data_IF_572624416672
#
_entry.id   IF_572624416672
#
_cell.length_a   1.000
_cell.length_b   1.000
_cell.length_c   1.000
_cell.angle_alpha   90.00
_cell.angle_beta   90.00
_cell.angle_gamma   90.00
#
_symmetry.space_group_name_H-M   'P 1'
#
loop_
_entity.id
_entity.type
_entity.pdbx_description
1 polymer ?
#
# COMPACT_ATOMS: atom_id res chain seq x y z
N UNK A 1 -10.05 -39.71 38.36
CA UNK A 1 -9.84 -38.20 37.94
C UNK A 1 -9.97 -37.88 36.77
N UNK A 2 -11.42 -36.95 36.89
CA UNK A 2 -11.93 -36.53 35.10
C UNK A 2 -11.03 -35.17 35.05
N UNK A 3 -10.41 -35.45 34.15
CA UNK A 3 -9.98 -33.80 33.51
C UNK A 3 -11.18 -33.55 32.19
N UNK A 4 -11.53 -32.26 33.03
CA UNK A 4 -12.48 -31.29 32.17
C UNK A 4 -12.20 -30.85 31.21
N UNK A 5 -12.55 -31.90 29.93
CA UNK A 5 -12.57 -31.41 28.31
C UNK A 5 -12.86 -30.14 28.47
N UNK A 6 -13.40 -29.26 29.07
CA UNK A 6 -13.55 -27.65 29.07
C UNK A 6 -12.79 -26.81 28.88
N UNK A 7 -11.95 -27.07 29.56
CA UNK A 7 -10.48 -25.99 29.85
C UNK A 7 -9.28 -25.36 28.31
N UNK A 8 -9.49 -26.87 27.51
CA UNK A 8 -8.59 -26.15 26.28
C UNK A 8 -9.43 -25.97 25.13
N UNK A 9 -10.32 -25.58 25.17
CA UNK A 9 -11.35 -24.46 24.30
C UNK A 9 -11.07 -23.49 25.07
N UNK A 10 -11.03 -22.73 25.82
CA UNK A 10 -10.99 -21.55 26.54
C UNK A 10 -9.74 -20.91 26.24
N UNK A 11 -8.91 -22.19 26.14
CA UNK A 11 -6.98 -21.37 25.80
C UNK A 11 -7.30 -21.27 24.38
N UNK A 12 -7.99 -21.59 23.43
CA UNK A 12 -7.99 -21.43 21.91
C UNK A 12 -8.91 -19.91 21.63
N UNK A 13 -9.61 -20.16 22.26
CA UNK A 13 -10.71 -18.32 22.21
C UNK A 13 -10.39 -17.46 22.47
N UNK A 14 -9.13 -17.55 23.80
CA UNK A 14 -8.25 -16.43 23.88
C UNK A 14 -7.48 -16.44 23.32
N UNK A 15 -6.72 -16.96 22.48
CA UNK A 15 -5.29 -16.85 21.18
C UNK A 15 -5.95 -16.19 20.21
N UNK A 16 -7.62 -16.32 19.96
CA UNK A 16 -7.95 -15.76 18.69
C UNK A 16 -7.72 -14.12 19.10
N UNK A 17 -7.61 -13.43 20.35
CA UNK A 17 -8.17 -12.18 20.47
C UNK A 17 -6.77 -11.59 20.57
N UNK A 18 -5.76 -12.23 20.70
CA UNK A 18 -4.55 -11.78 20.83
C UNK A 18 -3.48 -11.76 19.22
N UNK A 19 -4.62 -12.23 18.56
CA UNK A 19 -3.65 -12.04 16.89
C UNK A 19 -3.74 -10.50 16.57
N UNK A 20 -2.51 -10.18 16.15
CA UNK A 20 -2.45 -8.86 15.86
C UNK A 20 -3.26 -8.89 14.38
N UNK A 21 -4.33 -7.91 14.65
CA UNK A 21 -5.05 -8.02 13.61
C UNK A 21 -4.44 -7.29 12.35
N UNK A 22 -3.58 -8.11 11.33
CA UNK A 22 -3.01 -7.51 10.24
C UNK A 22 -4.76 -6.74 9.45
N UNK A 23 -4.52 -5.17 10.10
CA UNK A 23 -5.48 -3.94 9.20
C UNK A 23 -5.03 -3.76 8.00
N UNK A 24 -5.48 -4.48 7.15
CA UNK A 24 -5.38 -4.15 5.97
C UNK A 24 -5.94 -2.84 5.69
N UNK A 25 -5.13 -1.80 5.36
CA UNK A 25 -5.46 -0.19 4.57
C UNK A 25 -6.65 -0.57 3.26
N UNK A 26 -7.57 0.36 3.65
CA UNK A 26 -8.54 0.56 2.15
C UNK A 26 -8.03 1.36 1.04
N UNK A 27 -8.14 1.57 0.11
CA UNK A 27 -7.55 1.73 -0.44
C UNK A 27 -8.69 1.99 -1.73
N UNK A 28 -8.66 2.72 -2.76
CA UNK A 28 -9.39 3.01 -4.44
C UNK A 28 -8.22 3.26 -5.12
N UNK A 29 -9.14 3.19 -6.19
CA UNK A 29 -8.46 3.78 -7.57
C UNK A 29 -8.52 5.30 -7.78
N UNK A 30 -7.34 5.80 -8.31
CA UNK A 30 -7.38 7.21 -8.16
C UNK A 30 -8.62 7.76 -9.39
N UNK A 31 -8.75 6.45 -10.53
CA UNK A 31 -9.52 7.05 -11.77
C UNK A 31 -11.16 6.17 -11.43
N UNK A 32 -11.04 5.86 -10.29
CA UNK A 32 -12.61 4.72 -9.71
C UNK A 32 -12.74 3.45 -10.02
N UNK A 33 -12.44 3.16 -11.76
CA UNK A 33 -12.45 2.50 -12.20
C UNK A 33 -11.51 1.20 -12.07
N UNK A 34 -10.70 0.99 -11.99
CA UNK A 34 -8.99 0.71 -12.10
C UNK A 34 -8.75 1.05 -13.59
N UNK A 35 -7.24 -0.03 -13.71
CA UNK A 35 -6.73 -0.24 -14.78
C UNK A 35 -6.37 -1.41 -15.35
N UNK A 36 -6.23 -0.94 -16.46
CA UNK A 36 -5.76 -2.68 -17.42
C UNK A 36 -5.11 -3.21 -17.45
N UNK A 37 -3.67 -3.29 -16.84
CA UNK A 37 -2.14 -3.14 -16.28
C UNK A 37 -2.60 -4.24 -15.54
N UNK A 38 -3.51 -4.19 -14.21
CA UNK A 38 -3.94 -5.44 -13.45
C UNK A 38 -4.91 -4.96 -12.34
N UNK A 39 -4.67 -5.70 -10.82
CA UNK A 39 -5.73 -5.48 -9.66
C UNK A 39 -5.03 -5.94 -8.39
N UNK A 40 -4.88 -4.49 -8.14
CA UNK A 40 -4.25 -4.36 -6.84
C UNK A 40 -5.15 -5.05 -5.60
N UNK A 41 -4.17 -6.01 -4.83
CA UNK A 41 -5.55 -6.91 -3.92
C UNK A 41 -5.29 -6.40 -2.62
N UNK A 42 -4.19 -5.75 -1.92
CA UNK A 42 -3.97 -5.43 -0.74
C UNK A 42 -2.84 -4.17 -0.93
N UNK A 43 -3.34 -2.79 0.16
CA UNK A 43 -1.95 -2.29 0.59
C UNK A 43 -1.81 -2.21 1.75
N UNK A 44 -0.85 -2.63 1.92
CA UNK A 44 0.07 -2.36 3.79
C UNK A 44 1.02 -1.19 3.99
N UNK A 45 1.04 -0.91 4.76
CA UNK A 45 1.93 0.47 5.95
C UNK A 45 2.36 -0.01 6.57
N UNK A 46 3.48 0.00 7.41
CA UNK A 46 4.32 0.25 8.15
C UNK A 46 4.75 1.49 9.13
N UNK A 47 4.83 1.82 10.38
CA UNK A 47 3.85 1.41 11.41
C UNK A 47 2.63 1.36 10.91
N UNK A 48 1.56 0.42 11.69
CA UNK A 48 0.33 0.41 11.62
C UNK A 48 -0.21 -0.03 12.75
N UNK A 49 -1.39 1.58 13.15
CA UNK A 49 -1.56 2.39 12.82
C UNK A 49 -0.20 3.13 12.98
N UNK A 50 0.01 4.84 11.96
CA UNK A 50 0.73 5.71 12.38
C UNK A 50 0.82 6.29 13.40
N UNK A 51 1.35 6.55 13.94
CA UNK A 51 1.77 7.50 15.41
C UNK A 51 2.49 8.59 15.10
N UNK A 52 2.38 9.60 16.22
CA UNK A 52 2.41 11.09 15.41
C UNK A 52 3.75 11.12 14.88
N UNK A 53 4.41 10.47 16.25
CA UNK A 53 6.29 10.59 15.99
C UNK A 53 7.01 9.93 15.30
N UNK A 54 6.06 8.90 14.14
CA UNK A 54 6.93 8.41 12.95
C UNK A 54 7.38 9.15 12.05
N UNK A 55 8.18 9.52 11.63
CA UNK A 55 9.34 10.26 10.59
C UNK A 55 9.02 10.01 8.98
N UNK A 56 8.94 8.43 8.66
CA UNK A 56 8.57 7.26 7.52
C UNK A 56 8.03 6.19 7.90
N UNK A 57 7.47 5.80 6.80
CA UNK A 57 6.89 5.04 6.78
C UNK A 57 7.38 3.81 5.50
N UNK A 58 7.22 2.81 5.54
CA UNK A 58 7.10 1.53 4.39
C UNK A 58 5.91 1.10 3.87
N UNK A 59 5.58 1.47 2.90
CA UNK A 59 4.42 0.67 1.79
C UNK A 59 4.38 -0.22 1.12
N UNK A 60 3.66 -0.85 1.12
CA UNK A 60 3.43 -2.03 0.07
C UNK A 60 2.27 -2.32 -0.42
N UNK A 61 2.48 -2.16 -1.85
CA UNK A 61 1.27 -2.46 -2.89
C UNK A 61 1.46 -4.12 -3.30
N UNK A 62 0.37 -4.57 -3.78
CA UNK A 62 0.56 -6.33 -3.57
C UNK A 62 -0.90 -6.14 -5.07
N UNK A 63 -0.94 -7.21 -5.65
CA UNK A 63 -1.57 -6.89 -6.72
C UNK A 63 -1.54 -7.89 -7.99
N UNK A 64 -2.05 -8.71 -8.79
CA UNK A 64 -1.78 -9.57 -9.93
C UNK A 64 -1.90 -8.58 -11.20
N UNK A 65 -1.01 -9.05 -12.00
CA UNK A 65 -0.91 -8.08 -13.65
C UNK A 65 -1.40 -8.93 -14.39
N UNK A 66 -1.73 -8.10 -15.71
CA UNK A 66 -2.52 -8.77 -16.58
C UNK A 66 -1.78 -8.13 -17.90
N UNK A 67 -1.12 -7.18 -17.86
CA UNK A 67 0.29 -6.78 -18.82
C UNK A 67 1.16 -6.99 -18.31
N UNK A 68 2.22 -7.14 -19.06
CA UNK A 68 3.64 -6.82 -18.74
C UNK A 68 4.51 -5.54 -18.63
N UNK A 69 5.14 -4.42 -17.74
CA UNK A 69 6.09 -3.66 -17.81
C UNK A 69 7.38 -3.53 -17.61
N UNK A 70 8.60 -3.47 -18.38
CA UNK A 70 9.91 -3.94 -18.67
C UNK A 70 10.37 -2.77 -18.61
N UNK A 71 9.87 -1.87 -17.76
CA UNK A 71 10.81 -0.45 -17.69
C UNK A 71 9.32 0.54 -16.94
N UNK A 72 9.92 1.09 -15.93
CA UNK A 72 9.11 2.17 -15.11
C UNK A 72 9.41 2.29 -13.88
N UNK A 73 8.70 3.41 -13.48
CA UNK A 73 8.96 3.87 -12.16
C UNK A 73 7.86 4.03 -11.32
N UNK A 74 7.70 4.35 -10.05
CA UNK A 74 6.65 4.03 -8.97
C UNK A 74 6.88 5.22 -8.11
N UNK A 75 6.03 5.67 -8.17
CA UNK A 75 5.98 7.62 -7.51
C UNK A 75 5.02 7.62 -6.38
N UNK A 76 5.29 7.82 -5.07
CA UNK A 76 4.40 8.01 -4.05
C UNK A 76 4.32 9.38 -3.58
N UNK A 77 2.69 9.79 -3.67
CA UNK A 77 2.43 11.44 -3.25
C UNK A 77 1.67 11.34 -1.81
N UNK A 78 1.80 12.96 -1.56
CA UNK A 78 0.84 13.13 -0.54
C UNK A 78 -0.27 14.53 -1.41
N UNK A 79 -1.54 14.02 -1.82
CA UNK A 79 -2.59 14.62 -2.55
C UNK A 79 -3.61 15.23 -1.44
N UNK A 80 -3.95 16.91 -1.84
CA UNK A 80 -5.10 17.21 -1.12
C UNK A 80 -5.97 17.72 -2.54
N UNK A 81 -6.99 18.45 -2.25
CA UNK A 81 -7.58 18.55 -3.27
C UNK A 81 -6.90 19.89 -4.01
N UNK A 82 -5.95 20.77 -3.35
CA UNK A 82 -4.91 21.83 -3.96
C UNK A 82 -4.15 21.77 -3.70
N UNK A 83 -3.01 20.07 -2.99
CA UNK A 83 -1.62 19.91 -3.46
C UNK A 83 -1.23 18.70 -3.56
N UNK A 84 -0.57 18.91 -4.12
CA UNK A 84 0.36 17.16 -5.06
C UNK A 84 2.08 17.19 -4.92
N UNK A 85 2.44 16.74 -3.60
CA UNK A 85 3.21 16.51 -3.14
C UNK A 85 4.21 14.92 -3.25
N UNK A 86 5.50 15.06 -4.43
CA UNK A 86 6.05 14.18 -4.06
C UNK A 86 7.17 13.67 -3.20
N UNK A 87 6.36 12.66 -2.49
CA UNK A 87 7.28 11.69 -1.52
C UNK A 87 8.20 11.41 -1.88
N UNK A 88 8.37 10.07 -2.79
CA UNK A 88 9.44 9.47 -3.04
C UNK A 88 8.95 8.96 -4.43
N UNK A 89 10.25 8.56 -5.30
CA UNK A 89 10.08 7.95 -6.91
C UNK A 89 11.36 7.09 -6.74
N UNK A 90 10.66 6.04 -7.38
CA UNK A 90 12.13 4.71 -7.16
C UNK A 90 11.96 4.08 -8.48
N UNK A 91 12.36 3.61 -9.38
CA UNK A 91 12.80 2.82 -10.31
C UNK A 91 12.41 1.37 -10.22
N UNK A 92 11.50 0.61 -10.94
CA UNK A 92 11.16 -0.60 -11.00
C UNK A 92 12.33 -1.27 -10.29
N UNK A 93 13.36 -1.20 -11.22
CA UNK A 93 14.94 -2.05 -10.84
C UNK A 93 15.18 -2.22 -9.39
N UNK A 94 14.69 -0.95 -8.80
CA UNK A 94 15.43 -0.64 -7.10
C UNK A 94 14.61 -1.33 -6.43
N UNK A 95 13.17 -2.08 -6.47
CA UNK A 95 11.70 -2.50 -6.08
C UNK A 95 11.89 -4.30 -6.72
N UNK A 96 11.98 -4.42 -7.50
CA UNK A 96 12.16 -5.78 -8.23
C UNK A 96 13.10 -6.22 -8.70
N UNK A 97 14.35 -6.75 -8.35
CA UNK A 97 15.49 -7.42 -9.14
C UNK A 97 15.07 -8.04 -10.21
N UNK A 98 13.83 -8.02 -10.91
CA UNK A 98 13.80 -8.79 -12.51
C UNK A 98 13.88 -7.06 -13.17
N UNK A 99 13.52 -6.12 -12.52
CA UNK A 99 13.28 -4.59 -13.52
C UNK A 99 11.68 -4.48 -13.98
N UNK A 100 10.51 -5.67 -13.54
CA UNK A 100 10.12 -5.87 -14.51
C UNK A 100 8.79 -6.36 -13.95
N UNK A 101 7.85 -6.34 -14.39
CA UNK A 101 6.70 -6.85 -13.57
C UNK A 101 5.70 -7.97 -15.19
N UNK A 102 5.81 -9.13 -14.69
CA UNK A 102 5.32 -9.97 -15.69
C UNK A 102 4.03 -10.28 -15.77
N UNK A 103 3.33 -10.43 -16.88
CA UNK A 103 1.91 -10.70 -17.13
C UNK A 103 1.16 -11.65 -16.11
N UNK A 104 0.45 -12.12 -16.03
CA UNK A 104 -0.39 -13.52 -14.83
C UNK A 104 0.39 -13.79 -13.84
N UNK A 105 1.24 -12.66 -13.20
CA UNK A 105 2.07 -13.53 -11.95
C UNK A 105 1.54 -11.93 -10.89
N UNK A 106 1.47 -12.56 -9.48
CA UNK A 106 1.69 -11.84 -8.18
C UNK A 106 2.50 -10.53 -8.72
N UNK A 107 2.54 -9.46 -8.16
CA UNK A 107 3.38 -8.50 -7.60
C UNK A 107 3.15 -7.97 -6.68
N UNK A 108 4.38 -7.63 -6.32
CA UNK A 108 5.12 -6.52 -4.65
C UNK A 108 5.59 -5.37 -5.05
N UNK A 109 5.00 -4.15 -4.78
CA UNK A 109 5.81 -3.01 -5.07
C UNK A 109 6.18 -2.76 -3.56
N UNK A 110 7.61 -3.20 -3.00
CA UNK A 110 7.87 -2.65 -1.85
C UNK A 110 8.70 -1.53 -2.07
N UNK A 111 7.96 -0.31 -0.82
CA UNK A 111 8.46 0.98 -0.92
C UNK A 111 8.59 1.90 0.44
N UNK A 112 10.01 1.38 0.94
CA UNK A 112 10.72 1.73 2.55
C UNK A 112 11.14 3.09 2.70
N UNK A 113 11.02 3.80 3.48
CA UNK A 113 11.56 4.99 3.51
C UNK A 113 10.98 6.13 3.04
N UNK A 114 9.53 6.00 3.07
CA UNK A 114 8.18 7.49 2.50
C UNK A 114 8.30 8.30 3.69
N UNK A 115 8.60 9.28 3.62
CA UNK A 115 8.24 10.44 4.70
C UNK A 115 6.95 10.46 4.86
N UNK A 116 6.75 10.65 6.05
CA UNK A 116 5.43 10.89 6.96
C UNK A 116 5.19 12.62 6.40
N UNK A 117 4.60 12.95 5.75
CA UNK A 117 4.37 14.34 5.89
C UNK A 117 3.34 14.99 7.14
N UNK A 118 3.69 15.70 8.07
CA UNK A 118 2.78 16.17 9.13
C UNK A 118 1.55 17.39 7.90
N UNK A 119 0.98 17.26 7.13
CA UNK A 119 -0.07 18.06 6.44
C UNK A 119 -0.92 18.53 7.16
N UNK A 120 -1.73 19.38 7.27
CA UNK A 120 -2.82 19.97 8.52
C UNK A 120 -3.74 19.58 7.30
N UNK A 121 -4.82 18.47 7.38
CA UNK A 121 -6.45 18.60 6.37
C UNK A 121 -6.01 17.09 6.04
N UNK A 122 -7.66 16.66 5.34
CA UNK A 122 -7.62 15.36 4.42
C UNK A 122 -6.72 15.41 3.65
N UNK A 123 -5.01 14.40 3.94
CA UNK A 123 -4.58 13.84 3.01
C UNK A 123 -4.30 12.38 2.33
N UNK A 124 -4.26 12.09 0.97
CA UNK A 124 -4.15 10.89 0.92
C UNK A 124 -2.86 10.97 0.40
N UNK A 125 -2.60 9.27 0.71
CA UNK A 125 -0.97 8.78 0.20
C UNK A 125 -1.71 8.11 -1.15
N UNK A 126 -0.67 8.76 -2.28
CA UNK A 126 -1.06 7.86 -3.80
C UNK A 126 0.20 6.96 -4.09
N UNK A 127 0.00 6.07 -4.46
CA UNK A 127 0.83 4.99 -5.37
C UNK A 127 0.66 5.27 -6.76
N UNK A 128 1.50 5.54 -7.54
CA UNK A 128 1.65 5.35 -8.95
C UNK A 128 2.32 4.56 -9.74
N UNK A 129 2.02 3.65 -10.22
CA UNK A 129 3.40 2.93 -11.13
C UNK A 129 3.10 3.62 -12.81
N UNK A 130 4.39 3.93 -13.00
CA UNK A 130 4.43 4.21 -14.43
C UNK A 130 5.11 3.60 -15.90
N UNK A 131 4.67 3.28 -16.54
CA UNK A 131 5.60 2.56 -17.76
C UNK A 131 6.45 3.72 -18.16
N UNK A 132 7.36 3.28 -18.31
CA UNK A 132 8.81 4.39 -19.28
C UNK A 132 8.27 2.98 -20.83
N UNK A 133 8.09 4.27 -21.41
CA UNK A 133 7.28 4.01 -22.76
C UNK A 133 9.05 3.99 -23.90
N UNK A 134 9.14 2.64 -24.44
CA UNK A 134 10.41 3.00 -24.79
C UNK A 134 9.93 3.68 -26.90
N UNK A 135 9.87 5.14 -26.83
CA UNK A 135 9.61 5.64 -27.71
C UNK A 135 8.93 6.87 -27.66
N UNK A 136 8.91 7.68 -28.89
CA UNK A 136 8.55 9.79 -28.85
C UNK A 136 7.76 9.78 -28.15
N UNK A 137 6.81 9.21 -27.54
CA UNK A 137 6.16 9.85 -26.68
C UNK A 137 6.64 10.50 -24.70
N UNK A 138 7.25 11.13 -24.81
CA UNK A 138 7.95 12.05 -23.44
C UNK A 138 7.14 11.91 -22.07
N UNK A 139 5.82 11.41 -22.54
CA UNK A 139 5.39 11.08 -20.99
C UNK A 139 5.15 9.64 -20.32
N UNK A 140 5.25 9.19 -19.49
CA UNK A 140 5.08 8.15 -18.71
C UNK A 140 3.67 8.06 -18.45
N UNK A 141 3.65 6.42 -18.86
CA UNK A 141 2.10 6.29 -18.86
C UNK A 141 1.88 5.71 -17.48
N UNK A 142 0.69 6.33 -16.82
CA UNK A 142 0.37 5.45 -15.84
C UNK A 142 -0.15 4.69 -16.23
N UNK A 143 0.05 3.23 -15.47
CA UNK A 143 -0.38 1.75 -15.56
C UNK A 143 -1.37 1.22 -14.45
N UNK A 144 -0.32 1.72 -13.37
CA UNK A 144 -1.51 1.94 -12.03
C UNK A 144 -1.59 3.40 -11.00
N UNK A 145 -2.60 3.15 -10.16
CA UNK A 145 -2.93 4.42 -9.59
C UNK A 145 -3.45 4.04 -8.24
N UNK A 146 -3.38 3.88 -6.94
CA UNK A 146 -4.27 3.82 -5.85
C UNK A 146 -4.02 5.30 -4.57
N UNK A 147 -5.25 5.69 -3.99
CA UNK A 147 -5.15 6.22 -2.76
C UNK A 147 -5.73 5.48 -1.79
N UNK A 148 -4.91 6.40 -0.56
CA UNK A 148 -5.27 5.61 0.70
C UNK A 148 -4.98 6.52 1.89
N UNK A 149 -5.90 6.83 3.11
CA UNK A 149 -5.72 7.08 4.03
C UNK A 149 -5.01 6.72 4.61
N UNK A 150 -4.22 7.23 5.56
CA UNK A 150 -3.14 6.60 6.96
C UNK A 150 -3.92 6.58 8.24
N UNK A 151 -4.25 5.16 8.65
CA UNK A 151 -4.81 5.22 9.73
C UNK A 151 -4.23 5.62 11.01
N UNK A 152 -4.74 6.93 11.52
CA UNK A 152 -3.86 7.86 12.37
C UNK A 152 -4.42 6.96 13.84
N UNK A 153 -3.36 6.49 15.57
CA UNK A 153 -4.08 6.65 16.21
C UNK A 153 -5.05 7.14 16.50
N UNK A 154 -5.62 8.31 16.56
CA UNK A 154 -6.37 8.85 16.92
C UNK A 154 -8.20 8.21 16.20
N UNK A 155 -8.50 7.71 15.24
CA UNK A 155 -9.39 7.11 14.49
C UNK A 155 -9.80 6.24 15.12
N UNK A 156 -8.33 4.92 15.96
CA UNK A 156 -8.84 3.91 16.68
C UNK A 156 -10.00 4.04 17.79
N UNK A 157 -9.84 5.21 18.59
CA UNK A 157 -10.28 5.43 19.64
C UNK A 157 -11.46 5.88 19.30
N UNK A 158 -11.77 5.89 18.19
CA UNK A 158 -13.28 6.80 18.09
C UNK A 158 -14.60 5.20 17.25
N UNK A 159 -13.63 3.82 17.27
CA UNK A 159 -14.61 2.58 17.10
C UNK A 159 -14.16 1.57 17.84
N UNK A 160 -13.78 2.04 19.00
CA UNK A 160 -13.67 0.93 20.11
C UNK A 160 -14.91 1.16 21.06
#
# INVERSE_FOLDING_TARGET
>A
MAISHVQPLLLLLGSLFFLPALRAINFEYCNKSGYDFGTVTRVEISPNPVGPNDGELSIAVFGHAKESIHAGSIEVYAKSENITDLLRQSTLCVVSEACAIESGTNFVLPLPGVPKEILEGDYKYVVSLLDEKVGDSKEATVRMCVDFSLPTSSSILASA
#
